data_IF_522475336795
#
_entry.id   IF_522475336795
#
_cell.length_a   1.000
_cell.length_b   1.000
_cell.length_c   1.000
_cell.angle_alpha   90.00
_cell.angle_beta   90.00
_cell.angle_gamma   90.00
#
_symmetry.space_group_name_H-M   'P 1'
#
loop_
_entity.id
_entity.type
_entity.pdbx_description
1 polymer ?
#
# COMPACT_ATOMS: atom_id res chain seq x y z
N UNK A 1 21.76 -25.31 -27.78
CA UNK A 1 23.16 -25.13 -26.67
C UNK A 1 22.03 -24.17 -25.49
N UNK A 2 21.47 -24.91 -24.41
CA UNK A 2 21.25 -24.28 -22.95
C UNK A 2 22.26 -23.56 -22.68
N UNK A 3 21.85 -22.01 -22.68
CA UNK A 3 22.73 -21.10 -21.64
C UNK A 3 22.55 -21.49 -20.25
N UNK A 4 23.32 -22.32 -19.51
CA UNK A 4 23.63 -21.93 -18.16
C UNK A 4 23.74 -20.77 -17.42
N UNK A 5 22.54 -20.04 -16.79
CA UNK A 5 22.55 -19.03 -16.15
C UNK A 5 22.97 -19.25 -15.00
N UNK A 6 24.66 -19.33 -14.87
CA UNK A 6 25.50 -19.17 -13.39
C UNK A 6 24.57 -18.08 -12.43
N UNK A 7 24.27 -18.76 -11.25
CA UNK A 7 23.62 -18.01 -10.08
C UNK A 7 24.62 -17.02 -10.29
N UNK A 8 25.17 -15.97 -10.09
CA UNK A 8 25.93 -15.13 -9.78
C UNK A 8 25.83 -15.35 -8.27
N UNK A 9 27.09 -16.03 -7.15
CA UNK A 9 26.70 -15.77 -5.93
C UNK A 9 26.40 -14.77 -5.24
N UNK A 10 25.08 -14.69 -4.43
CA UNK A 10 25.02 -13.40 -3.25
C UNK A 10 26.69 -13.28 -2.55
N UNK A 11 26.47 -12.42 -2.69
CA UNK A 11 27.86 -12.14 -1.79
C UNK A 11 26.98 -10.95 -0.92
N UNK A 12 27.75 -11.69 0.39
CA UNK A 12 26.92 -11.07 1.51
C UNK A 12 28.14 -9.89 1.92
N UNK A 13 27.63 -8.67 1.91
CA UNK A 13 28.01 -7.12 1.77
C UNK A 13 28.15 -6.96 3.21
N UNK A 14 27.01 -6.78 4.28
CA UNK A 14 26.57 -6.99 5.44
C UNK A 14 25.88 -7.52 6.03
N UNK A 15 25.32 -7.43 7.13
CA UNK A 15 24.74 -8.18 7.99
C UNK A 15 24.17 -7.86 9.26
N UNK A 16 22.44 -7.19 9.59
CA UNK A 16 22.12 -6.42 10.83
C UNK A 16 20.90 -8.00 11.62
N UNK A 17 21.63 -8.03 13.05
CA UNK A 17 20.70 -8.80 14.01
C UNK A 17 19.96 -8.03 14.48
N UNK A 18 19.02 -8.28 13.72
CA UNK A 18 17.86 -7.21 14.62
C UNK A 18 16.97 -7.52 16.23
N UNK A 19 17.65 -8.90 16.52
CA UNK A 19 17.23 -9.08 17.70
C UNK A 19 18.18 -8.45 18.43
N UNK A 20 19.29 -8.32 18.47
CA UNK A 20 20.57 -7.78 18.85
C UNK A 20 20.15 -6.30 18.94
N UNK A 21 19.82 -5.56 17.76
CA UNK A 21 19.36 -4.19 17.89
C UNK A 21 18.28 -3.88 18.16
N UNK A 22 17.46 -5.07 18.54
CA UNK A 22 15.95 -4.42 19.76
C UNK A 22 16.84 -4.28 21.17
N UNK A 23 17.87 -4.00 21.34
CA UNK A 23 18.19 -4.19 22.59
C UNK A 23 17.42 -2.62 23.33
N UNK A 24 16.71 -3.34 24.65
CA UNK A 24 15.29 -2.27 25.42
C UNK A 24 16.08 -0.58 25.67
N UNK A 25 16.55 0.14 24.18
CA UNK A 25 16.95 1.38 24.26
C UNK A 25 15.57 2.19 24.27
N UNK A 26 15.52 3.03 25.66
CA UNK A 26 14.27 4.31 25.26
C UNK A 26 14.47 4.96 24.95
N UNK A 27 15.29 4.97 23.89
CA UNK A 27 15.19 6.04 22.74
C UNK A 27 14.69 6.23 21.59
N UNK A 28 13.50 6.48 22.12
CA UNK A 28 12.31 7.38 21.36
C UNK A 28 12.78 7.48 19.71
N UNK A 29 12.81 7.13 18.45
CA UNK A 29 13.36 7.61 17.15
C UNK A 29 12.53 8.63 17.23
N UNK A 30 12.73 9.53 16.60
CA UNK A 30 11.85 10.72 16.13
C UNK A 30 11.32 10.12 14.99
N UNK A 31 9.90 10.39 14.94
CA UNK A 31 9.43 10.50 13.59
C UNK A 31 8.57 11.77 13.31
N UNK A 32 8.89 12.64 12.37
CA UNK A 32 8.53 14.36 11.96
C UNK A 32 7.45 13.69 10.35
N UNK A 33 6.51 14.33 10.86
CA UNK A 33 5.53 14.33 9.33
C UNK A 33 4.65 12.80 10.03
N UNK A 34 4.14 12.64 8.77
CA UNK A 34 3.86 12.97 7.55
C UNK A 34 3.52 14.07 6.91
N UNK A 35 4.24 15.01 5.76
CA UNK A 35 3.89 15.95 5.05
C UNK A 35 3.68 15.22 3.72
N UNK A 36 2.28 15.87 3.78
CA UNK A 36 1.45 15.80 2.54
C UNK A 36 2.18 16.62 1.53
N UNK A 37 2.91 16.03 0.34
CA UNK A 37 3.68 17.40 -0.89
C UNK A 37 3.22 17.16 -1.93
N UNK A 38 2.47 15.89 -2.54
CA UNK A 38 1.38 15.45 -3.87
C UNK A 38 0.57 14.63 -3.74
N UNK A 39 0.03 14.42 -4.73
CA UNK A 39 -0.24 12.78 -5.35
C UNK A 39 -0.38 12.74 -6.50
N UNK A 40 -0.83 11.39 -6.90
CA UNK A 40 -1.14 11.42 -8.60
C UNK A 40 -2.13 10.11 -8.14
N UNK A 41 -3.03 9.92 -9.60
CA UNK A 41 -3.98 8.57 -9.93
C UNK A 41 -3.32 7.60 -11.02
N UNK A 42 -3.36 6.39 -10.58
CA UNK A 42 -3.30 5.74 -11.68
C UNK A 42 -4.75 5.15 -12.19
N UNK A 43 -4.68 4.52 -13.36
CA UNK A 43 -5.84 3.60 -13.85
C UNK A 43 -5.57 2.71 -14.65
N UNK A 44 -6.24 1.27 -14.96
CA UNK A 44 -5.96 0.58 -16.02
C UNK A 44 -6.67 0.84 -17.40
N UNK A 45 -6.56 1.44 -18.60
CA UNK A 45 -6.75 1.03 -19.49
C UNK A 45 -7.25 0.25 -20.11
N UNK A 46 -7.04 -1.36 -20.10
CA UNK A 46 -6.89 -2.21 -20.64
C UNK A 46 -5.85 -2.39 -21.58
N UNK A 47 -4.57 -1.97 -21.27
CA UNK A 47 -3.49 -1.84 -22.60
C UNK A 47 -2.17 -1.81 -21.41
N UNK A 48 -2.52 -0.17 -20.72
CA UNK A 48 -1.72 0.12 -20.03
C UNK A 48 -2.16 0.81 -18.47
N UNK A 49 -0.70 0.88 -17.64
CA UNK A 49 -1.25 1.70 -17.08
C UNK A 49 -0.70 3.29 -16.61
N UNK A 50 -2.38 4.08 -16.89
CA UNK A 50 -2.09 5.15 -16.85
C UNK A 50 -1.98 6.05 -15.85
N UNK A 51 -0.65 6.62 -16.14
CA UNK A 51 -0.38 8.32 -14.66
C UNK A 51 -0.96 9.27 -15.09
N UNK A 52 -1.69 10.23 -13.96
CA UNK A 52 -2.19 11.43 -14.34
C UNK A 52 -1.61 12.09 -12.55
N UNK A 53 -1.74 13.37 -12.72
CA UNK A 53 -1.28 13.94 -11.48
C UNK A 53 -2.47 14.34 -11.19
N UNK A 54 -3.55 14.28 -11.10
CA UNK A 54 -5.00 14.59 -10.88
C UNK A 54 -5.49 14.03 -9.56
N UNK A 55 -6.40 14.41 -8.91
CA UNK A 55 -7.63 13.37 -8.22
C UNK A 55 -8.33 12.37 -9.49
N UNK A 56 -8.34 12.14 -10.07
CA UNK A 56 -9.32 11.11 -10.84
C UNK A 56 -9.54 9.63 -10.30
N UNK A 57 -8.39 9.15 -9.44
CA UNK A 57 -9.28 7.77 -9.38
C UNK A 57 -9.02 8.60 -7.67
N UNK A 58 -9.33 9.38 -7.17
CA UNK A 58 -9.65 9.74 -5.65
C UNK A 58 -11.11 9.33 -5.45
N UNK A 59 -11.62 9.03 -4.48
CA UNK A 59 -12.45 8.11 -3.93
C UNK A 59 -13.00 8.64 -2.34
N UNK A 60 -14.51 8.87 -2.07
CA UNK A 60 -15.39 9.24 -1.04
C UNK A 60 -15.62 7.73 -0.35
N UNK A 61 -15.82 7.59 1.04
CA UNK A 61 -16.76 6.61 1.93
C UNK A 61 -18.43 6.78 1.68
N UNK A 62 -18.79 5.76 1.04
CA UNK A 62 -20.49 5.19 0.61
C UNK A 62 -20.71 4.21 1.03
N UNK A 63 -21.28 4.33 2.25
CA UNK A 63 -21.41 2.77 3.04
C UNK A 63 -22.79 2.55 2.68
N UNK A 64 -22.95 1.68 2.63
CA UNK A 64 -25.01 1.00 1.96
C UNK A 64 -25.73 1.21 3.57
N UNK A 65 -26.74 1.41 3.50
CA UNK A 65 -27.75 1.17 4.63
C UNK A 65 -28.70 0.07 4.02
N UNK A 66 -28.87 -0.74 4.75
CA UNK A 66 -28.40 -1.78 5.37
C UNK A 66 -26.97 -2.11 4.93
N UNK A 67 -26.10 -2.43 6.11
CA UNK A 67 -24.67 -2.81 5.17
C UNK A 67 -25.08 -4.43 5.26
N UNK A 68 -24.61 -4.77 4.23
CA UNK A 68 -24.81 -5.95 3.72
C UNK A 68 -23.91 -6.10 2.19
N UNK A 69 -22.58 -6.19 2.23
CA UNK A 69 -21.71 -6.23 0.94
C UNK A 69 -21.22 -7.78 0.38
N UNK A 70 -21.56 -8.38 -0.09
CA UNK A 70 -20.62 -9.72 -0.46
C UNK A 70 -19.47 -9.32 -1.06
N UNK A 71 -18.27 -9.50 -0.22
CA UNK A 71 -16.82 -9.39 -1.07
C UNK A 71 -16.32 -9.80 -2.33
N UNK A 72 -17.11 -11.25 -2.72
CA UNK A 72 -16.49 -11.60 -3.98
C UNK A 72 -17.29 -11.07 -5.19
N UNK A 73 -18.37 -9.89 -4.73
CA UNK A 73 -18.68 -9.53 -6.15
C UNK A 73 -17.94 -9.22 -7.33
N UNK A 74 -17.84 -9.90 -7.96
CA UNK A 74 -17.03 -9.62 -9.37
C UNK A 74 -15.79 -10.99 -9.44
N UNK A 75 -15.59 -11.47 -8.76
CA UNK A 75 -14.49 -12.43 -8.17
C UNK A 75 -14.34 -12.98 -9.65
N UNK A 76 -13.38 -13.29 -10.21
CA UNK A 76 -12.77 -14.32 -11.39
C UNK A 76 -11.78 -15.53 -10.88
N UNK A 77 -12.43 -16.73 -10.50
CA UNK A 77 -11.81 -18.36 -10.00
C UNK A 77 -10.36 -18.29 -10.99
N UNK A 78 -10.43 -17.85 -12.54
CA UNK A 78 -9.64 -18.09 -13.27
C UNK A 78 -8.22 -17.31 -12.58
N UNK A 79 -8.46 -16.25 -12.24
CA UNK A 79 -7.11 -15.49 -12.03
C UNK A 79 -6.59 -15.63 -10.35
N UNK A 80 -5.31 -14.97 -10.52
CA UNK A 80 -4.81 -15.13 -9.10
C UNK A 80 -4.49 -14.00 -8.44
N UNK A 81 -5.22 -13.69 -7.45
CA UNK A 81 -4.92 -12.40 -6.67
C UNK A 81 -3.96 -12.49 -5.95
N UNK A 82 -3.05 -11.80 -5.23
CA UNK A 82 -2.17 -11.16 -3.98
C UNK A 82 -0.68 -10.91 -5.01
N UNK A 83 -0.30 -11.43 -6.29
CA UNK A 83 0.64 -10.84 -6.96
C UNK A 83 1.29 -9.08 -6.98
N UNK A 84 2.33 -8.30 -6.48
CA UNK A 84 3.11 -7.24 -6.41
C UNK A 84 2.73 -6.58 -7.95
N UNK A 85 1.87 -5.53 -7.80
CA UNK A 85 2.30 -5.13 -9.50
C UNK A 85 2.92 -3.90 -9.13
N UNK A 86 3.82 -3.82 -10.49
CA UNK A 86 5.08 -3.06 -10.27
C UNK A 86 5.34 -1.56 -10.78
N UNK A 87 3.76 -0.80 -9.95
CA UNK A 87 3.71 0.33 -9.84
C UNK A 87 4.59 1.40 -9.24
N UNK A 88 6.26 0.61 -9.07
CA UNK A 88 6.92 1.68 -8.63
C UNK A 88 7.68 2.46 -9.24
N UNK A 89 7.60 2.41 -10.71
CA UNK A 89 8.06 2.99 -11.69
C UNK A 89 6.96 4.73 -11.83
N UNK A 90 5.93 4.04 -11.13
CA UNK A 90 4.83 5.90 -10.89
C UNK A 90 5.31 6.62 -9.59
N UNK A 91 6.26 6.07 -9.05
CA UNK A 91 6.73 7.49 -7.75
C UNK A 91 7.96 8.05 -8.49
N UNK A 92 8.70 7.13 -9.13
CA UNK A 92 9.76 7.47 -9.64
C UNK A 92 9.64 8.75 -10.95
N UNK A 93 8.65 8.31 -11.35
CA UNK A 93 7.45 9.14 -12.62
C UNK A 93 7.20 10.67 -12.01
N UNK A 94 6.31 10.69 -11.23
CA UNK A 94 6.18 11.54 -10.04
C UNK A 94 7.11 12.84 -9.79
N UNK A 95 8.15 12.08 -9.38
CA UNK A 95 9.62 12.58 -8.60
C UNK A 95 10.23 13.65 -10.18
N UNK A 96 10.49 13.18 -11.06
CA UNK A 96 10.90 13.57 -12.29
C UNK A 96 9.92 14.90 -12.88
N UNK A 97 8.63 14.57 -12.84
CA UNK A 97 7.69 16.08 -13.02
C UNK A 97 7.41 16.54 -12.06
N UNK A 98 8.09 16.61 -10.76
CA UNK A 98 8.18 17.35 -9.62
C UNK A 98 9.53 18.12 -9.57
N UNK A 99 10.50 18.12 -9.94
CA UNK A 99 11.43 19.03 -9.74
C UNK A 99 11.88 20.26 -8.38
N UNK A 100 10.85 20.97 -8.49
CA UNK A 100 10.67 22.23 -7.90
C UNK A 100 10.48 21.30 -6.36
N UNK A 101 9.41 20.67 -6.24
CA UNK A 101 8.87 20.49 -4.58
C UNK A 101 10.29 19.29 -3.98
N UNK A 102 10.84 18.56 -5.47
CA UNK A 102 11.99 17.40 -4.67
C UNK A 102 12.99 18.66 -4.28
N UNK A 103 13.23 20.17 -5.00
CA UNK A 103 14.19 20.76 -4.08
C UNK A 103 13.55 21.70 -2.73
N UNK A 104 12.12 21.40 -2.32
CA UNK A 104 11.95 22.26 -1.86
C UNK A 104 12.20 21.26 -0.65
N UNK A 105 11.74 19.86 -1.10
CA UNK A 105 11.67 19.07 0.02
C UNK A 105 12.80 17.92 -0.13
N UNK A 106 13.74 17.71 0.13
CA UNK A 106 15.17 17.07 0.03
C UNK A 106 14.85 15.71 0.60
N UNK A 107 15.44 14.63 0.14
CA UNK A 107 15.05 13.41 0.55
C UNK A 107 16.39 12.89 0.45
N UNK A 108 16.96 11.62 1.17
CA UNK A 108 17.61 10.76 1.27
C UNK A 108 17.30 9.48 0.71
N UNK A 109 16.12 8.51 1.01
CA UNK A 109 16.13 7.94 0.13
C UNK A 109 14.58 7.96 -0.30
N UNK A 110 13.71 7.10 -0.93
CA UNK A 110 12.83 7.21 -1.73
C UNK A 110 12.01 5.61 -2.14
N UNK A 111 11.11 5.69 -1.63
CA UNK A 111 10.19 4.33 -1.55
C UNK A 111 8.49 4.75 -1.88
N UNK A 112 8.31 3.56 -1.22
CA UNK A 112 6.33 3.26 -1.05
C UNK A 112 5.96 2.56 0.46
N UNK A 113 5.20 3.32 0.76
CA UNK A 113 4.47 2.99 2.21
C UNK A 113 4.40 1.62 2.55
N UNK A 114 4.08 1.28 2.00
CA UNK A 114 4.02 -0.88 2.17
C UNK A 114 5.54 -1.43 2.12
N UNK A 115 6.60 -0.77 1.64
CA UNK A 115 8.09 -1.13 2.45
C UNK A 115 8.20 -0.87 3.42
N UNK A 116 7.98 0.40 3.83
CA UNK A 116 8.55 1.13 4.99
C UNK A 116 7.15 -0.03 6.33
N UNK A 117 6.18 0.41 6.23
CA UNK A 117 5.19 -0.67 7.28
C UNK A 117 6.09 -1.71 7.04
N UNK A 118 6.52 -2.43 6.10
CA UNK A 118 7.08 -4.04 6.24
C UNK A 118 8.48 -4.04 7.12
N UNK A 119 9.26 -2.41 7.26
CA UNK A 119 10.37 -2.15 8.35
C UNK A 119 9.45 -2.01 9.18
N UNK A 120 8.31 -1.18 9.72
CA UNK A 120 8.34 -0.97 10.74
C UNK A 120 8.02 -2.43 11.44
N UNK A 121 7.14 -3.27 11.07
CA UNK A 121 6.35 -4.17 11.46
C UNK A 121 7.66 -5.80 11.35
N UNK A 122 8.88 -5.59 11.31
CA UNK A 122 9.81 -6.54 11.09
C UNK A 122 9.76 -7.66 12.07
N UNK A 123 9.72 -6.87 13.02
CA UNK A 123 9.86 -8.05 14.53
C UNK A 123 8.34 -8.75 14.84
N UNK A 124 7.54 -8.44 14.19
CA UNK A 124 6.02 -9.14 14.76
C UNK A 124 5.47 -9.58 13.08
N UNK A 125 6.48 -10.22 12.24
CA UNK A 125 6.25 -10.25 10.66
C UNK A 125 7.41 -11.75 10.37
N UNK A 126 6.70 -12.78 10.45
CA UNK A 126 7.46 -14.11 9.96
C UNK A 126 7.36 -13.93 8.55
N UNK A 127 7.31 -13.36 7.48
CA UNK A 127 7.40 -13.45 6.21
C UNK A 127 8.66 -12.72 5.88
N UNK A 128 9.04 -13.51 5.21
CA UNK A 128 10.39 -13.02 4.04
C UNK A 128 10.27 -12.19 2.88
N UNK A 129 10.60 -11.20 3.25
CA UNK A 129 10.65 -10.20 1.80
C UNK A 129 11.99 -9.66 1.61
N UNK A 130 11.95 -9.10 0.15
CA UNK A 130 13.66 -8.64 -0.27
C UNK A 130 13.30 -7.11 -0.70
N UNK A 131 14.13 -6.48 -1.01
CA UNK A 131 13.62 -5.41 -1.95
C UNK A 131 15.34 -5.16 -2.40
N UNK A 132 15.41 -4.17 -3.41
CA UNK A 132 16.69 -3.78 -3.96
C UNK A 132 16.80 -2.01 -3.53
N UNK A 133 18.13 -2.02 -3.24
CA UNK A 133 18.40 -0.53 -2.96
C UNK A 133 19.34 0.21 -3.78
N UNK A 134 19.22 1.24 -4.45
CA UNK A 134 19.37 2.09 -6.03
C UNK A 134 20.54 3.03 -5.38
N UNK A 135 21.32 3.46 -5.51
CA UNK A 135 21.75 5.06 -5.13
C UNK A 135 21.78 5.48 -6.38
N UNK A 136 21.02 6.67 -7.19
CA UNK A 136 21.12 7.77 -7.84
C UNK A 136 20.96 8.93 -7.46
N UNK A 137 21.74 9.77 -8.13
CA UNK A 137 22.13 11.18 -7.65
C UNK A 137 22.14 11.89 -6.09
N UNK A 138 22.98 10.52 -5.74
CA UNK A 138 22.88 10.90 -3.98
C UNK A 138 21.82 10.38 -3.28
N UNK A 139 20.46 10.09 -3.83
CA UNK A 139 19.80 9.55 -3.53
C UNK A 139 19.23 7.92 -3.41
N UNK A 140 18.70 7.36 -2.08
CA UNK A 140 18.77 5.57 -2.13
C UNK A 140 17.44 5.71 -2.54
N UNK A 141 16.84 4.66 -3.63
CA UNK A 141 15.80 4.30 -3.73
C UNK A 141 15.88 3.02 -3.43
N UNK A 142 14.34 2.25 -2.96
CA UNK A 142 14.43 1.51 -2.02
C UNK A 142 12.78 0.97 -2.90
N UNK A 143 13.20 -0.64 -3.79
CA UNK A 143 11.73 -1.63 -3.80
C UNK A 143 11.43 -2.66 -3.43
N UNK A 144 10.14 -3.39 -3.12
CA UNK A 144 10.24 -4.01 -2.90
C UNK A 144 10.51 -5.42 -4.13
N UNK A 145 11.08 -6.44 -3.82
CA UNK A 145 10.80 -7.50 -4.77
C UNK A 145 10.29 -8.81 -4.25
N UNK A 146 9.20 -8.69 -5.15
CA UNK A 146 8.35 -10.25 -5.64
C UNK A 146 9.69 -11.62 -5.07
N UNK A 147 9.73 -12.31 -4.41
CA UNK A 147 10.69 -13.39 -4.19
C UNK A 147 9.57 -14.72 -5.22
N UNK A 148 10.32 -15.23 -5.68
CA UNK A 148 9.97 -16.66 -6.29
C UNK A 148 9.03 -17.69 -5.74
N UNK A 149 9.63 -17.39 -4.41
CA UNK A 149 8.85 -18.41 -3.13
C UNK A 149 7.47 -17.63 -3.09
N UNK A 150 7.13 -16.34 -2.88
CA UNK A 150 6.03 -15.82 -2.92
C UNK A 150 4.81 -16.04 -4.35
N UNK A 151 5.91 -15.74 -5.10
CA UNK A 151 5.06 -15.92 -6.51
C UNK A 151 3.92 -17.57 -6.41
N UNK A 152 5.50 -18.22 -6.60
CA UNK A 152 4.68 -19.68 -6.42
C UNK A 152 3.55 -19.99 -5.42
N UNK A 153 3.74 -19.75 -4.29
CA UNK A 153 2.27 -19.76 -3.48
C UNK A 153 1.35 -19.25 -3.64
N UNK A 154 1.78 -18.10 -4.15
CA UNK A 154 0.20 -17.11 -5.22
C UNK A 154 -0.48 -18.08 -5.89
N UNK A 155 0.52 -18.69 -7.15
CA UNK A 155 0.14 -19.67 -7.81
C UNK A 155 -0.49 -20.75 -7.93
N UNK A 156 0.29 -21.23 -6.73
CA UNK A 156 -0.21 -22.85 -6.09
C UNK A 156 -1.59 -22.18 -4.81
N UNK A 157 -1.73 -21.54 -5.18
CA UNK A 157 -3.17 -20.74 -3.55
C UNK A 157 -4.33 -21.85 -3.82
N UNK A 158 -4.96 -22.17 -2.83
CA UNK A 158 -6.31 -22.64 -2.52
C UNK A 158 -6.96 -21.45 -3.13
N UNK A 159 -8.53 -22.38 -3.61
CA UNK A 159 -9.67 -21.18 -4.18
C UNK A 159 -10.31 -20.56 -3.02
N UNK A 160 -10.19 -21.27 -1.86
CA UNK A 160 -11.00 -20.49 -0.51
C UNK A 160 -9.46 -19.10 -0.39
N UNK A 161 -8.25 -19.55 -0.50
CA UNK A 161 -7.31 -18.38 -0.04
C UNK A 161 -7.09 -17.46 -1.04
N UNK A 162 -7.38 -17.68 -2.24
CA UNK A 162 -7.42 -17.15 -3.83
C UNK A 162 -9.29 -15.79 -3.31
N UNK A 163 -10.03 -16.44 -2.97
CA UNK A 163 -11.36 -15.57 -2.53
C UNK A 163 -10.65 -15.02 -1.03
N UNK A 164 -10.19 -15.65 -0.38
CA UNK A 164 -9.89 -14.43 0.88
C UNK A 164 -8.96 -13.07 0.55
N UNK A 165 -7.85 -13.56 0.16
CA UNK A 165 -7.18 -12.60 -0.84
C UNK A 165 -7.52 -11.28 -1.69
N UNK A 166 -8.85 -11.73 -2.94
CA UNK A 166 -9.59 -10.63 -3.40
C UNK A 166 -10.60 -10.10 -2.58
N UNK A 167 -11.50 -10.57 -1.56
CA UNK A 167 -12.02 -10.29 -0.53
C UNK A 167 -10.98 -8.80 0.16
N UNK A 168 -10.44 -8.66 0.37
CA UNK A 168 -9.42 -7.63 1.03
C UNK A 168 -9.71 -6.50 0.32
N UNK A 169 -10.15 -6.33 -1.46
CA UNK A 169 -10.63 -5.41 -1.97
C UNK A 169 -12.06 -4.83 -1.65
N UNK A 170 -12.21 -4.68 -0.51
CA UNK A 170 -13.66 -4.44 0.21
C UNK A 170 -14.09 -3.01 -0.22
N UNK A 171 -12.47 -2.11 -0.59
CA UNK A 171 -12.67 -0.66 -0.21
C UNK A 171 -13.64 -0.05 -1.65
N UNK A 172 -13.48 -0.99 -2.82
CA UNK A 172 -13.94 -0.55 -4.29
C UNK A 172 -15.81 -0.68 -3.86
N UNK A 173 -16.38 -1.82 -3.09
CA UNK A 173 -17.34 -1.91 -2.53
C UNK A 173 -18.03 -0.94 -1.72
N UNK A 174 -17.53 -0.03 -0.74
CA UNK A 174 -17.73 0.83 -0.07
C UNK A 174 -17.35 2.14 -0.01
N UNK A 175 -17.13 2.22 -1.55
CA UNK A 175 -16.14 3.72 -1.52
C UNK A 175 -16.90 3.77 -3.19
N UNK A 176 -17.01 5.43 -3.00
CA UNK A 176 -17.48 5.93 -5.00
C UNK A 176 -16.38 7.02 -5.42
N UNK A 177 -15.94 7.19 -6.85
CA UNK A 177 -15.49 7.80 -7.13
C UNK A 177 -16.32 8.79 -7.64
N UNK A 178 -16.34 10.12 -7.80
CA UNK A 178 -16.86 11.79 -7.99
C UNK A 178 -16.87 11.77 -9.84
N UNK A 179 -15.65 10.70 -10.02
CA UNK A 179 -15.97 10.87 -11.58
C UNK A 179 -16.33 9.76 -11.90
N UNK A 180 -17.76 9.59 -12.22
CA UNK A 180 -18.52 8.31 -12.19
C UNK A 180 -17.97 7.22 -13.33
N UNK A 181 -16.63 6.81 -13.34
CA UNK A 181 -15.97 6.39 -14.53
C UNK A 181 -15.99 4.79 -15.44
N UNK A 182 -16.43 5.31 -16.75
CA UNK A 182 -16.66 4.89 -17.31
C UNK A 182 -15.78 3.59 -17.45
N UNK A 183 -15.30 3.03 -16.64
CA UNK A 183 -14.77 1.76 -16.49
C UNK A 183 -15.96 0.56 -16.02
N UNK A 184 -16.56 -0.02 -17.05
CA UNK A 184 -17.34 -1.05 -17.45
C UNK A 184 -16.96 -2.43 -16.82
N UNK A 185 -15.53 -2.54 -16.57
CA UNK A 185 -15.11 -3.79 -16.47
C UNK A 185 -14.95 -4.62 -15.27
N UNK A 186 -16.03 -3.87 -14.16
CA UNK A 186 -15.89 -4.41 -12.99
C UNK A 186 -14.48 -4.91 -11.88
N UNK A 187 -13.51 -4.67 -12.52
CA UNK A 187 -11.68 -4.52 -11.74
C UNK A 187 -11.95 -3.27 -11.85
N UNK A 188 -12.00 -2.64 -11.08
CA UNK A 188 -11.56 -0.88 -10.70
C UNK A 188 -9.95 -1.12 -10.06
N UNK A 189 -9.13 -1.43 -10.94
CA UNK A 189 -7.68 -1.06 -10.46
C UNK A 189 -7.13 0.35 -10.46
N UNK A 190 -8.71 1.39 -9.66
CA UNK A 190 -8.39 2.84 -10.15
C UNK A 190 -7.35 3.24 -8.59
N UNK A 191 -6.04 3.74 -8.73
CA UNK A 191 -5.51 3.87 -7.32
C UNK A 191 -5.33 5.67 -7.22
N UNK A 192 -5.42 5.87 -6.25
CA UNK A 192 -4.85 7.35 -5.88
C UNK A 192 -3.88 7.17 -4.50
N UNK A 193 -2.90 7.98 -5.12
CA UNK A 193 -1.60 7.45 -3.95
C UNK A 193 -1.19 9.00 -3.43
N UNK A 194 -1.25 9.31 -1.98
CA UNK A 194 -0.43 10.23 -1.49
C UNK A 194 0.86 10.29 -1.18
N UNK A 195 1.69 11.34 -1.74
CA UNK A 195 2.97 11.41 -1.98
C UNK A 195 3.73 12.18 -0.83
N UNK A 196 4.20 12.00 0.33
CA UNK A 196 4.81 12.15 1.22
C UNK A 196 5.96 12.63 1.49
N UNK A 197 6.13 13.49 2.38
CA UNK A 197 7.76 13.76 2.86
C UNK A 197 7.52 13.54 4.85
N UNK A 198 8.78 12.49 4.87
CA UNK A 198 8.94 11.86 6.53
C UNK A 198 10.49 11.88 6.89
N UNK A 199 10.52 12.15 8.26
CA UNK A 199 12.04 12.58 8.50
C UNK A 199 12.14 11.40 9.59
N UNK A 200 13.10 9.98 10.00
CA UNK A 200 12.74 9.33 10.81
C UNK A 200 14.23 9.34 11.08
N UNK A 201 14.59 9.90 12.49
CA UNK A 201 16.04 9.97 12.81
C UNK A 201 16.45 11.09 12.30
N UNK A 202 17.55 10.26 11.37
CA UNK A 202 18.57 11.78 10.61
C UNK A 202 17.56 11.65 9.31
N UNK A 203 17.29 10.56 8.94
CA UNK A 203 16.75 10.49 7.59
C UNK A 203 16.02 10.89 7.15
N UNK A 204 15.96 12.06 5.97
CA UNK A 204 14.67 12.30 5.48
C UNK A 204 14.03 10.88 4.00
N UNK A 205 12.55 11.02 4.19
CA UNK A 205 11.99 9.93 3.32
C UNK A 205 10.83 10.64 2.45
N UNK A 206 10.92 10.48 0.97
CA UNK A 206 10.24 10.77 0.32
C UNK A 206 9.14 9.31 -0.15
N UNK A 207 8.07 9.17 0.18
CA UNK A 207 7.54 8.07 0.10
C UNK A 207 6.08 8.44 -0.50
N UNK A 208 5.47 7.29 -1.35
CA UNK A 208 4.57 7.25 -1.81
C UNK A 208 3.30 6.16 -0.83
N UNK A 209 2.16 6.59 -0.76
CA UNK A 209 0.99 5.53 0.08
C UNK A 209 -0.42 5.69 -0.55
N UNK A 210 -0.86 4.40 -1.16
CA UNK A 210 -2.08 4.27 -1.19
C UNK A 210 -3.45 4.75 -0.66
N UNK A 211 -3.83 5.64 -1.24
CA UNK A 211 -4.81 6.17 -0.14
C UNK A 211 -6.47 5.84 -0.69
N UNK A 212 -6.85 5.10 0.13
CA UNK A 212 -8.26 4.39 -0.03
C UNK A 212 -9.43 5.16 -0.33
N UNK A 213 -9.70 5.82 0.24
CA UNK A 213 -10.64 7.10 0.55
C UNK A 213 -10.69 8.71 1.14
N UNK A 214 -11.16 9.33 0.98
CA UNK A 214 -11.75 10.54 1.82
C UNK A 214 -13.17 10.15 2.76
N UNK A 215 -13.49 10.48 3.97
CA UNK A 215 -14.22 10.18 5.15
C UNK A 215 -15.70 10.98 4.00
N UNK A 216 -15.58 11.05 3.59
CA UNK A 216 -16.74 11.79 2.75
C UNK A 216 -17.13 12.36 1.61
N UNK A 217 -18.04 13.10 0.94
CA UNK A 217 -18.34 13.30 -0.49
C UNK A 217 -17.66 15.17 -0.17
N UNK A 218 -18.00 15.44 0.81
CA UNK A 218 -17.24 17.19 0.96
C UNK A 218 -16.02 17.18 1.13
N UNK A 219 -15.22 16.03 1.76
CA UNK A 219 -14.06 16.20 1.59
C UNK A 219 -13.23 16.30 0.46
N UNK A 220 -13.90 15.97 -0.73
CA UNK A 220 -13.07 16.15 -2.29
C UNK A 220 -13.13 17.81 -2.37
N UNK A 221 -14.05 18.82 -1.48
CA UNK A 221 -13.92 20.38 -1.98
C UNK A 221 -12.78 21.02 -1.20
N UNK A 222 -12.19 20.24 -0.51
CA UNK A 222 -10.90 20.58 -0.13
C UNK A 222 -9.76 20.45 -0.80
N UNK A 223 -8.94 21.17 -0.13
CA UNK A 223 -6.96 21.01 -0.66
C UNK A 223 -6.88 19.51 0.07
N UNK A 224 -5.90 19.09 -0.80
CA UNK A 224 -5.16 17.63 -0.58
C UNK A 224 -5.16 17.66 0.93
N UNK A 225 -3.78 19.01 1.61
CA UNK A 225 -2.97 18.77 2.70
C UNK A 225 -4.27 19.12 3.95
N UNK A 226 -5.58 19.09 3.96
CA UNK A 226 -7.05 19.61 4.70
C UNK A 226 -8.12 18.07 4.33
N UNK A 227 -7.64 17.46 3.49
CA UNK A 227 -8.84 16.34 3.16
C UNK A 227 -8.51 15.38 4.46
N UNK A 228 -9.55 14.80 4.84
CA UNK A 228 -9.63 14.02 5.88
C UNK A 228 -9.34 11.94 5.12
N UNK A 229 -8.33 11.63 5.41
CA UNK A 229 -8.78 10.13 4.71
C UNK A 229 -9.00 8.88 5.50
N UNK A 230 -9.38 7.81 5.35
CA UNK A 230 -9.80 6.94 5.48
C UNK A 230 -9.17 5.54 5.21
N UNK A 231 -8.63 4.63 5.90
CA UNK A 231 -7.93 3.41 5.58
C UNK A 231 -8.70 2.32 5.98
N UNK A 232 -9.09 1.80 5.24
CA UNK A 232 -10.56 0.33 4.86
C UNK A 232 -9.12 -0.91 5.29
N UNK A 233 -9.67 -1.35 6.14
CA UNK A 233 -9.25 -2.86 6.40
C UNK A 233 -10.28 -3.78 6.94
N UNK A 234 -10.01 -5.04 6.29
CA UNK A 234 -10.84 -6.35 6.51
C UNK A 234 -10.43 -7.45 7.94
N UNK A 235 -10.78 -7.54 8.49
CA UNK A 235 -10.82 -8.78 9.55
C UNK A 235 -11.74 -10.04 9.21
N UNK A 236 -11.61 -11.19 9.51
CA UNK A 236 -12.28 -11.93 9.38
C UNK A 236 -12.65 -12.70 11.04
N UNK A 237 -14.12 -12.78 11.03
CA UNK A 237 -14.39 -13.27 12.65
C UNK A 237 -13.97 -14.62 12.72
N UNK A 238 -14.38 -15.64 13.37
CA UNK A 238 -14.26 -15.12 15.25
C UNK A 238 -13.12 -14.94 15.97
N UNK A 239 -12.04 -14.47 15.18
CA UNK A 239 -10.37 -14.24 15.60
C UNK A 239 -10.74 -13.77 16.66
N UNK A 240 -11.07 -13.99 18.03
CA UNK A 240 -11.16 -12.73 19.35
C UNK A 240 -9.75 -12.08 19.65
N UNK A 241 -8.89 -12.02 19.20
CA UNK A 241 -7.37 -11.42 18.73
C UNK A 241 -7.12 -10.73 17.29
N UNK A 242 -7.20 -9.54 17.27
CA UNK A 242 -6.33 -8.91 16.58
C UNK A 242 -5.10 -9.67 16.87
N UNK A 243 -4.27 -10.14 15.81
CA UNK A 243 -3.21 -9.98 15.89
C UNK A 243 -2.53 -9.15 15.89
N UNK A 244 -1.45 -8.95 16.83
CA UNK A 244 -0.73 -7.47 17.12
C UNK A 244 0.35 -7.10 15.80
N UNK A 245 0.11 -7.90 14.54
CA UNK A 245 0.77 -7.24 13.25
C UNK A 245 -0.51 -7.03 12.66
N UNK A 246 -1.60 -7.78 12.24
CA UNK A 246 -2.42 -6.50 11.39
C UNK A 246 -2.90 -5.39 12.48
N UNK A 247 -2.54 -4.87 13.61
CA UNK A 247 -3.18 -3.68 14.16
C UNK A 247 -2.36 -2.65 14.08
N UNK A 248 -0.35 -3.39 14.39
CA UNK A 248 0.60 -2.60 13.82
C UNK A 248 0.70 -2.87 12.24
N UNK A 249 0.25 -3.12 11.37
CA UNK A 249 0.22 -3.15 10.13
C UNK A 249 -1.00 -1.70 9.50
N UNK A 250 -1.78 -1.70 10.01
CA UNK A 250 -2.75 -0.73 9.95
C UNK A 250 -2.28 0.90 10.50
N UNK A 251 -1.95 0.12 11.58
CA UNK A 251 -1.10 1.70 12.29
C UNK A 251 -0.24 2.31 11.89
N UNK A 252 0.92 1.42 11.28
CA UNK A 252 1.99 1.72 10.61
C UNK A 252 1.75 2.61 9.33
N UNK A 253 0.99 1.57 8.46
CA UNK A 253 0.20 2.87 7.46
C UNK A 253 -0.59 4.03 7.34
N UNK A 254 -1.20 3.82 8.66
CA UNK A 254 -2.18 5.00 8.69
C UNK A 254 -1.16 6.38 9.50
N UNK A 255 -0.36 5.85 10.18
CA UNK A 255 0.96 6.82 10.64
C UNK A 255 1.50 7.55 9.07
N UNK A 256 2.27 6.98 8.44
CA UNK A 256 3.27 6.98 7.35
C UNK A 256 2.16 7.75 6.32
N UNK A 257 0.78 7.33 6.07
CA UNK A 257 0.35 8.64 5.15
C UNK A 257 -0.87 9.29 5.81
N UNK A 258 -0.42 9.72 7.05
CA UNK A 258 -1.32 10.46 8.04
C UNK A 258 -3.07 10.41 7.65
N UNK A 259 -3.44 9.14 7.86
CA UNK A 259 -4.57 8.66 7.77
C UNK A 259 -5.49 9.36 8.87
N UNK A 260 -6.60 9.85 8.69
CA UNK A 260 -7.32 10.39 10.05
C UNK A 260 -7.90 8.92 10.65
N UNK A 261 -8.78 8.39 10.10
CA UNK A 261 -9.42 7.04 10.50
C UNK A 261 -9.40 5.94 9.63
N UNK A 262 -9.47 4.76 10.52
CA UNK A 262 -9.54 3.60 9.92
C UNK A 262 -10.61 2.90 10.44
N UNK A 263 -11.21 2.22 9.12
CA UNK A 263 -12.41 1.28 9.00
C UNK A 263 -12.13 0.02 9.28
N UNK A 264 -12.85 -1.18 10.13
CA UNK A 264 -12.70 -2.37 10.37
C UNK A 264 -13.96 -2.71 9.51
N UNK A 265 -14.06 -3.50 8.73
CA UNK A 265 -14.57 -4.31 8.08
C UNK A 265 -14.91 -6.60 8.77
N UNK A 266 -15.89 -6.60 9.62
CA UNK A 266 -15.81 -7.81 9.36
C UNK A 266 -16.49 -8.54 8.27
N UNK A 267 -15.88 -9.08 8.09
CA UNK A 267 -15.51 -10.66 7.14
C UNK A 267 -16.28 -11.55 7.97
N UNK A 268 -17.76 -12.07 7.09
CA UNK A 268 -17.66 -13.43 7.95
C UNK A 268 -17.41 -14.73 7.08
N UNK A 269 -17.59 -15.96 6.82
CA UNK A 269 -16.92 -17.11 7.06
C UNK A 269 -17.18 -16.88 5.21
N UNK A 270 -18.74 -16.78 4.74
CA UNK A 270 -19.12 -16.77 3.46
C UNK A 270 -19.23 -15.18 2.90
N UNK A 271 -17.67 -14.73 3.26
CA UNK A 271 -17.17 -13.36 2.30
C UNK A 271 -18.39 -11.81 2.71
N UNK A 272 -19.57 -12.21 3.47
CA UNK A 272 -20.06 -11.12 3.36
C UNK A 272 -19.90 -10.38 4.80
N UNK A 273 -19.95 -8.82 4.57
CA UNK A 273 -19.57 -8.03 5.52
C UNK A 273 -21.12 -7.43 6.09
N UNK A 274 -21.18 -7.48 7.27
CA UNK A 274 -22.74 -7.19 8.15
C UNK A 274 -22.31 -6.18 9.35
N UNK A 275 -21.26 -5.53 9.13
CA UNK A 275 -20.05 -4.69 10.59
C UNK A 275 -19.24 -3.75 9.70
N UNK A 276 -19.10 -2.73 9.93
CA UNK A 276 -18.09 -2.00 9.48
C UNK A 276 -17.76 -1.19 10.87
#
# INVERSE_FOLDING_TARGET
>A
MPWTNQTTSAVLIDELDLNQSYRKTTNCVSLEGPKRIGYFSCYDNNNDIVFSQDISSLRYLDLPNPVSINCLQGYDSTRKYGHVNSSDMLLLRWVLENEITMQKFPSDFICKNGLMKDMMIVLYDDDNWSLSATKIGGKIVLNKMESIEKKENIDSQTEHVNQSTYATSLQRLITQNSNHSQCSSGIENDSFFGVFHTKIGSHRILHAGWLHCVESKQELDKPFVHMKFALIGKYNGPREFHSSHKANTWWSLATLAGVDTIIQAKCERDFIVKIL
#
